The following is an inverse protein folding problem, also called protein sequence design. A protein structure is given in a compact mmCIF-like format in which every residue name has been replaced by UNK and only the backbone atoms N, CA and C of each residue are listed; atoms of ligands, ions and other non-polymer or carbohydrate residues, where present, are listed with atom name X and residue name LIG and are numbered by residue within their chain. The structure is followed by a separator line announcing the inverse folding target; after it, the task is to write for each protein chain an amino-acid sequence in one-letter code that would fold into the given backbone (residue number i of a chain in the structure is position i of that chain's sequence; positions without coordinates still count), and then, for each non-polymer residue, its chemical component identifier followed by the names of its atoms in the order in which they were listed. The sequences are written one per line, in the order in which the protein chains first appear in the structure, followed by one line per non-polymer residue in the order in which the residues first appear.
data_IF_983623491429
#
_entry.id   IF_983623491429
#
_cell.length_a   1.000
_cell.length_b   1.000
_cell.length_c   1.000
_cell.angle_alpha   90.00
_cell.angle_beta   90.00
_cell.angle_gamma   90.00
#
_symmetry.space_group_name_H-M   'P 1'
#
loop_
_entity.id
_entity.type
_entity.pdbx_description
1 polymer ?
#
# COMPACT_ATOMS: atom_id res chain seq x y z
N UNK A 1 -12.88 -5.45 5.45
CA UNK A 1 -12.00 -5.02 4.57
C UNK A 1 -12.83 -3.49 4.27
N UNK A 2 -12.77 -2.74 4.43
CA UNK A 2 -12.99 -1.17 4.16
C UNK A 2 -12.51 -0.61 2.99
N UNK A 3 -12.73 -0.34 2.08
CA UNK A 3 -12.41 0.26 0.99
C UNK A 3 -12.54 1.82 1.14
N UNK A 4 -11.91 2.73 1.09
CA UNK A 4 -12.63 4.35 1.61
C UNK A 4 -12.60 4.99 0.27
N UNK A 5 -13.01 4.39 -1.13
CA UNK A 5 -13.32 4.89 -2.51
C UNK A 5 -14.29 5.20 -2.76
N UNK A 6 -14.76 6.06 -2.80
CA UNK A 6 -16.30 6.36 -3.52
C UNK A 6 -16.68 6.15 -4.81
N UNK A 7 -16.67 5.19 -6.13
CA UNK A 7 -17.55 4.83 -6.51
C UNK A 7 -17.83 3.58 -7.35
N UNK A 8 -19.23 3.11 -7.69
CA UNK A 8 -19.68 2.36 -8.52
C UNK A 8 -19.05 0.64 -8.98
N UNK A 9 -19.90 -0.14 -8.30
CA UNK A 9 -19.33 -1.70 -8.74
C UNK A 9 -19.64 -1.77 -10.34
N UNK A 10 -18.86 -3.03 -10.42
CA UNK A 10 -18.62 -3.90 -11.76
C UNK A 10 -18.79 -5.44 -10.95
N UNK A 11 -19.49 -6.22 -11.75
CA UNK A 11 -19.28 -7.70 -11.78
C UNK A 11 -18.10 -8.46 -12.36
N UNK A 12 -17.86 -10.19 -11.35
CA UNK A 12 -16.41 -10.59 -11.61
C UNK A 12 -16.61 -10.91 -13.62
N UNK A 13 -15.31 -10.83 -13.79
CA UNK A 13 -15.06 -12.37 -15.31
C UNK A 13 -14.00 -13.15 -14.68
N UNK A 14 -13.99 -14.34 -14.88
CA UNK A 14 -12.86 -15.30 -14.23
C UNK A 14 -11.75 -16.12 -15.69
N UNK A 15 -11.16 -15.35 -14.22
CA UNK A 15 -9.14 -15.71 -15.91
C UNK A 15 -8.56 -16.72 -15.19
N UNK A 16 -7.73 -17.51 -15.11
CA UNK A 16 -6.63 -18.12 -14.62
C UNK A 16 -5.42 -17.20 -14.10
N UNK A 17 -5.39 -17.29 -12.54
CA UNK A 17 -4.05 -16.38 -12.15
C UNK A 17 -3.20 -17.48 -12.01
N UNK A 18 -1.81 -16.45 -12.65
CA UNK A 18 -0.22 -17.11 -12.30
C UNK A 18 0.37 -17.52 -10.34
N UNK A 19 1.13 -18.05 -10.42
CA UNK A 19 1.52 -18.21 -8.94
C UNK A 19 2.61 -17.45 -8.68
N UNK A 20 2.74 -16.19 -7.60
CA UNK A 20 3.90 -15.24 -7.44
C UNK A 20 5.00 -16.45 -7.02
N UNK A 21 5.93 -16.54 -7.45
CA UNK A 21 7.08 -17.25 -7.12
C UNK A 21 7.98 -15.96 -6.55
N UNK A 22 8.11 -15.49 -6.07
CA UNK A 22 9.35 -14.81 -5.54
C UNK A 22 10.83 -15.95 -5.71
N UNK A 23 11.45 -15.58 -6.63
CA UNK A 23 13.14 -15.88 -6.77
C UNK A 23 13.57 -15.35 -5.52
N UNK A 24 14.35 -16.43 -4.63
CA UNK A 24 15.23 -15.84 -3.23
C UNK A 24 16.16 -15.83 -4.31
N UNK A 25 16.65 -14.03 -4.16
CA UNK A 25 17.83 -13.47 -4.57
C UNK A 25 18.41 -13.09 -3.50
N UNK A 26 20.57 -13.40 -3.49
CA UNK A 26 21.25 -12.82 -2.75
C UNK A 26 21.67 -11.58 -2.69
N UNK A 27 21.71 -11.13 -1.51
CA UNK A 27 22.35 -9.97 -1.76
C UNK A 27 23.16 -9.64 -2.16
N UNK A 28 23.58 -8.36 -3.31
CA UNK A 28 24.68 -7.86 -3.59
C UNK A 28 24.98 -7.69 -5.40
N UNK A 29 24.80 -6.25 -5.30
CA UNK A 29 24.95 -5.58 -6.76
C UNK A 29 24.37 -5.61 -7.70
N UNK A 30 23.04 -6.72 -7.96
CA UNK A 30 22.12 -6.67 -8.97
C UNK A 30 21.18 -5.72 -9.04
N UNK A 31 20.78 -5.43 -7.91
CA UNK A 31 19.54 -4.64 -7.49
C UNK A 31 19.08 -3.74 -8.66
N UNK A 32 20.20 -2.66 -8.77
CA UNK A 32 19.31 -1.42 -9.21
C UNK A 32 19.42 -1.34 -10.58
N UNK A 33 19.41 -2.82 -11.13
CA UNK A 33 18.88 -2.87 -12.43
C UNK A 33 17.17 -4.11 -13.11
N UNK A 34 16.82 -4.28 -11.42
CA UNK A 34 15.72 -4.97 -11.60
C UNK A 34 14.56 -4.27 -11.74
N UNK A 35 14.22 -3.31 -11.27
CA UNK A 35 13.15 -2.36 -11.64
C UNK A 35 13.22 -2.48 -12.98
N UNK A 36 14.43 -1.10 -13.47
CA UNK A 36 14.10 -0.84 -14.92
C UNK A 36 14.21 -2.55 -16.20
N UNK A 37 14.64 -3.48 -15.93
CA UNK A 37 14.21 -4.45 -16.47
C UNK A 37 12.82 -5.03 -16.53
N UNK A 38 12.59 -5.11 -15.38
CA UNK A 38 10.96 -5.78 -15.25
C UNK A 38 9.55 -4.57 -15.72
N UNK A 39 10.08 -3.59 -15.82
CA UNK A 39 9.51 -2.05 -16.49
C UNK A 39 9.62 -2.62 -18.44
N UNK A 40 10.88 -2.94 -18.99
CA UNK A 40 11.00 -2.84 -20.45
C UNK A 40 10.41 -4.53 -20.43
N UNK A 41 10.19 -5.73 -19.92
CA UNK A 41 9.88 -7.00 -19.91
C UNK A 41 8.78 -6.73 -19.51
N UNK A 42 7.75 -5.65 -19.35
CA UNK A 42 6.26 -5.54 -18.97
C UNK A 42 6.02 -4.65 -19.87
N UNK A 43 6.75 -3.99 -20.29
CA UNK A 43 6.60 -2.65 -22.00
C UNK A 43 6.41 -3.87 -23.32
N UNK A 44 7.15 -4.77 -23.52
CA UNK A 44 7.52 -5.95 -24.53
C UNK A 44 5.77 -6.54 -24.80
N UNK A 45 6.09 -7.23 -22.84
CA UNK A 45 4.66 -7.62 -22.88
C UNK A 45 3.11 -7.19 -23.26
N UNK A 46 2.95 -5.75 -23.00
CA UNK A 46 2.10 -4.98 -23.91
C UNK A 46 2.35 -4.80 -25.15
N UNK A 47 3.24 -5.01 -25.48
CA UNK A 47 3.36 -4.47 -27.46
C UNK A 47 2.25 -4.84 -28.00
N UNK A 48 0.95 -4.40 -28.42
CA UNK A 48 -0.05 -4.73 -29.37
C UNK A 48 -0.95 -5.19 -29.14
N UNK A 49 -1.08 -4.94 -27.54
CA UNK A 49 -2.30 -5.08 -26.35
C UNK A 49 -3.26 -3.60 -26.45
N UNK A 50 -2.63 -2.44 -26.48
CA UNK A 50 -2.91 -1.24 -25.82
C UNK A 50 -3.17 -1.29 -25.01
N UNK A 51 -2.85 -2.14 -23.60
CA UNK A 51 -2.14 -1.68 -22.38
C UNK A 51 -1.38 -0.62 -21.98
N UNK A 52 -1.45 0.78 -21.01
CA UNK A 52 -0.75 1.27 -20.51
C UNK A 52 0.25 0.37 -19.46
N UNK A 53 1.31 0.92 -19.51
CA UNK A 53 2.53 0.42 -18.41
C UNK A 53 2.73 1.22 -17.19
N UNK A 54 2.00 1.29 -16.18
CA UNK A 54 2.38 1.58 -14.31
C UNK A 54 3.25 0.90 -13.39
N UNK A 55 4.11 1.75 -13.28
CA UNK A 55 4.55 1.72 -11.90
C UNK A 55 3.82 2.02 -10.90
N UNK A 56 3.24 1.40 -9.71
CA UNK A 56 2.99 0.99 -8.42
C UNK A 56 3.61 0.27 -7.43
N UNK A 57 3.72 1.14 -6.24
CA UNK A 57 4.58 0.78 -4.84
C UNK A 57 3.57 0.61 -3.93
N UNK A 58 3.94 -0.01 -3.01
CA UNK A 58 2.95 -0.50 -2.07
C UNK A 58 3.52 -0.81 -0.53
N UNK A 59 3.20 -0.65 0.38
CA UNK A 59 3.42 -0.62 1.83
C UNK A 59 2.41 -0.63 2.65
N UNK A 60 2.57 -1.25 4.08
CA UNK A 60 1.68 -1.24 4.82
C UNK A 60 2.24 -0.49 6.26
N UNK A 61 1.05 0.76 6.57
CA UNK A 61 1.30 1.34 8.30
C UNK A 61 0.31 0.55 9.17
N UNK A 62 0.67 0.67 10.06
CA UNK A 62 0.47 -0.04 11.07
C UNK A 62 -0.16 1.38 12.25
N UNK A 63 -1.42 1.37 12.66
CA UNK A 63 -1.82 2.37 13.24
C UNK A 63 -2.57 1.84 14.58
N UNK A 64 -2.68 2.48 16.12
CA UNK A 64 -3.43 1.89 17.14
C UNK A 64 -3.66 3.29 18.14
N UNK A 65 -4.27 2.82 19.39
CA UNK A 65 -4.66 3.59 20.09
C UNK A 65 -3.63 4.51 20.56
N UNK A 66 -2.42 4.19 20.79
CA UNK A 66 -0.82 4.77 21.01
C UNK A 66 -1.20 6.18 20.11
N UNK A 67 -1.23 7.18 20.75
CA UNK A 67 -1.10 8.17 20.30
C UNK A 67 0.15 8.67 19.30
N UNK A 68 0.66 9.35 17.92
CA UNK A 68 1.46 9.65 17.26
C UNK A 68 1.73 10.91 17.77
N UNK A 69 2.75 11.21 18.63
CA UNK A 69 3.44 12.09 19.07
C UNK A 69 4.04 13.24 18.18
N UNK A 70 3.41 14.60 17.42
CA UNK A 70 4.70 15.40 16.98
C UNK A 70 4.60 16.75 17.53
N UNK A 71 5.28 17.35 16.38
CA UNK A 71 5.47 18.73 17.39
C UNK A 71 4.24 20.00 17.75
N UNK A 72 4.32 20.67 18.25
CA UNK A 72 3.25 21.54 18.10
C UNK A 72 3.83 22.87 18.97
N UNK A 73 2.74 24.10 18.29
CA UNK A 73 3.47 25.57 19.18
C UNK A 73 2.41 25.32 20.03
N UNK A 74 3.24 25.84 21.09
CA UNK A 74 2.51 25.96 22.66
C UNK A 74 2.94 27.42 22.58
N UNK A 75 2.18 28.01 24.13
CA UNK A 75 2.87 28.89 24.91
C UNK A 75 4.11 29.07 25.28
N UNK A 76 4.92 30.18 25.00
CA UNK A 76 6.42 30.21 25.62
C UNK A 76 6.19 30.05 27.08
N UNK A 77 7.04 28.78 27.67
CA UNK A 77 7.28 28.25 28.93
C UNK A 77 5.99 27.20 29.43
N UNK A 78 5.08 27.01 28.61
CA UNK A 78 3.98 26.01 28.82
C UNK A 78 4.28 24.93 28.05
N UNK A 79 4.64 23.41 28.47
CA UNK A 79 5.04 22.38 27.43
C UNK A 79 3.06 21.72 27.77
N UNK A 80 2.88 21.48 26.53
CA UNK A 80 1.76 20.77 25.80
C UNK A 80 1.62 19.88 26.70
N UNK A 81 0.88 19.42 26.81
CA UNK A 81 0.38 17.55 27.49
C UNK A 81 -0.77 17.05 26.14
N UNK A 82 -0.36 16.10 25.77
CA UNK A 82 -1.09 14.75 25.43
C UNK A 82 -1.83 14.14 25.93
N UNK A 83 -2.94 13.31 26.29
CA UNK A 83 -3.44 12.22 26.85
C UNK A 83 -2.79 11.21 26.04
N UNK A 84 -2.21 9.63 26.41
CA UNK A 84 -1.77 8.91 26.07
C UNK A 84 -2.92 7.62 25.99
N UNK A 85 -3.03 6.88 25.18
CA UNK A 85 -4.20 6.00 25.93
C UNK A 85 -2.66 4.27 25.69
N UNK A 86 -3.00 3.59 26.71
CA UNK A 86 -2.59 2.05 26.52
C UNK A 86 -3.03 0.90 26.17
N UNK A 87 -4.11 1.26 25.47
CA UNK A 87 -4.93 0.18 24.88
C UNK A 87 -4.32 -0.72 23.46
N UNK A 88 -4.22 -1.55 23.54
CA UNK A 88 -3.38 -2.08 22.16
C UNK A 88 -4.37 -2.80 21.64
N UNK A 89 -4.69 -1.63 20.59
CA UNK A 89 -5.78 -2.32 19.51
C UNK A 89 -5.07 -1.31 18.37
N UNK A 90 -4.91 -2.11 17.21
CA UNK A 90 -4.49 -1.52 16.22
C UNK A 90 -5.44 -1.93 14.60
N UNK A 91 -5.13 -1.14 13.57
CA UNK A 91 -5.70 -1.56 12.34
C UNK A 91 -4.00 -1.05 11.23
N UNK A 92 -4.38 -1.68 10.31
CA UNK A 92 -3.07 -1.45 9.12
C UNK A 92 -4.12 -0.74 7.89
N UNK A 93 -3.22 -0.19 7.41
CA UNK A 93 -3.51 0.80 5.97
C UNK A 93 -2.39 0.03 4.81
N UNK A 94 -2.89 -0.38 4.04
CA UNK A 94 -2.45 -0.91 2.74
C UNK A 94 -2.56 -0.10 2.14
N UNK A 95 -1.47 0.87 1.32
CA UNK A 95 -1.46 1.81 0.37
C UNK A 95 -0.87 1.78 -0.63
N UNK A 96 -1.17 2.04 -1.88
CA UNK A 96 -0.69 1.98 -3.31
C UNK A 96 -0.28 3.49 -3.56
N UNK A 97 0.66 3.89 -4.42
CA UNK A 97 1.19 4.73 -4.73
C UNK A 97 1.44 4.76 -6.34
N UNK A 98 0.68 5.28 -7.39
CA UNK A 98 1.26 5.81 -8.98
C UNK A 98 2.69 7.00 -8.61
N UNK A 99 3.86 6.76 -8.76
CA UNK A 99 4.55 8.04 -8.35
C UNK A 99 4.72 8.52 -9.59
N UNK A 100 4.62 8.41 -10.64
CA UNK A 100 4.28 9.22 -12.15
C UNK A 100 3.64 10.35 -11.94
N UNK A 101 1.57 9.86 -11.44
CA UNK A 101 0.72 10.03 -11.70
C UNK A 101 0.28 11.23 -10.18
N UNK A 102 0.94 10.40 -8.65
CA UNK A 102 -0.08 11.10 -7.50
C UNK A 102 -1.05 9.86 -7.60
N UNK A 103 -1.41 9.27 -8.24
CA UNK A 103 -2.90 8.55 -8.09
C UNK A 103 -2.20 7.20 -6.71
N UNK A 104 -2.97 7.39 -5.74
CA UNK A 104 -3.40 6.42 -4.73
C UNK A 104 -4.46 5.80 -4.75
N UNK A 105 -4.38 4.70 -4.00
CA UNK A 105 -5.37 4.08 -3.05
C UNK A 105 -5.02 3.37 -1.66
N UNK A 106 -6.47 3.49 -1.06
CA UNK A 106 -6.21 2.97 0.89
C UNK A 106 -7.08 1.67 0.71
N UNK A 107 -6.72 0.88 1.70
CA UNK A 107 -7.41 0.27 2.26
C UNK A 107 -6.95 -0.26 3.76
N UNK A 108 -8.09 -0.53 4.59
CA UNK A 108 -8.17 -0.22 6.13
C UNK A 108 -8.56 -1.61 6.29
N UNK A 109 -7.41 -2.54 6.81
CA UNK A 109 -7.25 -4.11 7.21
C UNK A 109 -7.36 -4.02 8.81
N UNK A 110 -7.92 -4.80 9.44
CA UNK A 110 -7.65 -5.36 10.86
C UNK A 110 -6.15 -6.17 11.13
N UNK A 111 -5.64 -7.01 9.98
CA UNK A 111 -4.59 -8.00 10.18
C UNK A 111 -3.84 -7.37 8.74
N UNK A 112 -2.12 -7.66 9.09
CA UNK A 112 -1.47 -8.23 8.19
C UNK A 112 -1.09 -9.86 8.14
N UNK A 113 -1.43 -9.96 7.33
CA UNK A 113 -0.99 -11.48 6.44
C UNK A 113 -1.12 -11.87 5.18
N UNK A 114 -1.13 -13.09 4.66
CA UNK A 114 -0.98 -13.71 3.15
C UNK A 114 -2.66 -13.59 2.95
N UNK A 115 -3.43 -13.54 3.38
CA UNK A 115 -4.81 -14.07 3.21
C UNK A 115 -5.47 -12.36 2.79
N UNK A 116 -4.75 -11.33 3.65
CA UNK A 116 -5.50 -9.94 3.96
C UNK A 116 -4.89 -9.39 2.73
N UNK A 117 -3.69 -9.69 2.80
CA UNK A 117 -2.95 -9.28 1.34
C UNK A 117 -3.13 -9.62 -0.15
N UNK A 118 -3.71 -10.76 -0.10
CA UNK A 118 -4.06 -11.30 -1.17
C UNK A 118 -5.57 -10.74 -1.47
N UNK A 119 -6.44 -10.29 -0.41
CA UNK A 119 -7.68 -10.13 -0.88
C UNK A 119 -7.81 -8.52 -1.32
N UNK A 120 -6.95 -7.80 -0.72
CA UNK A 120 -5.96 -6.18 -0.58
C UNK A 120 -5.28 -6.13 -2.32
N UNK A 121 -5.17 -6.89 -3.00
CA UNK A 121 -4.06 -7.19 -4.26
C UNK A 121 -5.33 -7.67 -5.31
N UNK A 122 -6.08 -8.83 -5.00
CA UNK A 122 -6.74 -8.93 -6.02
C UNK A 122 -8.10 -7.71 -6.25
N UNK A 123 -8.37 -6.76 -5.07
CA UNK A 123 -9.25 -5.81 -5.26
C UNK A 123 -8.39 -4.52 -6.15
N UNK A 124 -6.98 -4.55 -5.78
CA UNK A 124 -6.46 -3.47 -6.43
C UNK A 124 -6.41 -3.68 -7.42
N UNK A 125 -5.74 -4.93 -8.09
CA UNK A 125 -6.26 -5.45 -9.77
C UNK A 125 -7.31 -5.21 -10.46
N UNK A 126 -8.68 -5.11 -9.98
CA UNK A 126 -9.97 -4.82 -10.04
C UNK A 126 -9.92 -3.72 -10.61
N UNK A 127 -9.72 -2.78 -9.43
CA UNK A 127 -9.96 -1.50 -8.92
C UNK A 127 -9.49 -0.72 -10.50
N UNK A 128 -7.82 -1.27 -10.62
CA UNK A 128 -6.97 0.17 -11.57
C UNK A 128 -7.77 -0.96 -12.78
N UNK A 129 -8.14 -2.18 -13.18
CA UNK A 129 -8.03 -2.96 -14.35
C UNK A 129 -7.24 -3.41 -14.95
N UNK A 130 -5.95 -3.86 -13.86
CA UNK A 130 -4.91 -4.40 -14.60
C UNK A 130 -5.13 -5.69 -14.95
N UNK A 131 -4.28 -6.04 -16.42
CA UNK A 131 -4.69 -7.45 -16.92
C UNK A 131 -5.84 -6.86 -18.21
N UNK A 132 -6.63 -5.81 -17.99
CA UNK A 132 -7.47 -5.69 -18.56
C UNK A 132 -7.06 -3.83 -19.41
N UNK A 133 -7.12 -3.25 -19.24
CA UNK A 133 -6.14 -1.85 -18.96
C UNK A 133 -5.44 -1.49 -19.50
N UNK A 134 -4.37 -1.97 -18.19
CA UNK A 134 -3.01 -1.56 -17.51
C UNK A 134 -2.71 -3.02 -17.31
N UNK A 135 -0.67 -2.84 -17.70
CA UNK A 135 0.43 -3.48 -16.92
C UNK A 135 0.87 -3.30 -16.29
N UNK A 136 0.98 -3.55 -14.41
CA UNK A 136 0.92 -2.54 -13.59
C UNK A 136 2.11 -3.75 -13.01
N UNK A 137 3.66 -2.51 -13.16
CA UNK A 137 5.09 -3.20 -12.26
C UNK A 137 4.58 -2.43 -10.85
N UNK A 138 4.45 -4.13 -9.99
CA UNK A 138 3.99 -3.76 -8.28
C UNK A 138 5.28 -3.57 -7.83
N UNK A 139 5.53 -2.62 -7.03
CA UNK A 139 7.43 -2.42 -6.31
C UNK A 139 6.35 -2.71 -4.58
N UNK A 140 7.27 -3.57 -4.32
CA UNK A 140 6.87 -4.11 -2.83
C UNK A 140 8.15 -4.49 -2.19
N UNK A 141 7.96 -4.41 -0.94
CA UNK A 141 9.02 -4.89 0.13
C UNK A 141 9.38 -6.63 0.01
N UNK A 142 10.37 -6.91 0.70
CA UNK A 142 10.40 -8.33 0.96
C UNK A 142 9.40 -8.84 1.94
N UNK A 143 8.63 -8.88 2.47
CA UNK A 143 8.04 -9.04 3.99
C UNK A 143 7.65 -10.96 3.72
N UNK A 144 7.38 -11.52 4.75
CA UNK A 144 7.18 -12.81 4.04
C UNK A 144 5.94 -13.27 3.74
N UNK A 145 4.60 -12.35 3.81
CA UNK A 145 3.00 -12.14 3.84
C UNK A 145 3.01 -11.88 2.48
N UNK A 146 4.18 -11.16 1.40
CA UNK A 146 4.31 -10.95 0.14
C UNK A 146 4.91 -11.74 -0.29
N UNK A 147 5.50 -13.09 -0.09
CA UNK A 147 5.90 -14.45 -0.92
C UNK A 147 6.02 -15.61 -0.89
N UNK A 148 4.35 -15.65 0.27
CA UNK A 148 3.98 -17.08 0.48
C UNK A 148 3.36 -17.83 -0.60
N UNK A 149 3.57 -19.07 -0.52
CA UNK A 149 3.19 -19.93 -1.65
C UNK A 149 1.89 -19.94 -1.93
N UNK A 150 0.82 -19.89 -1.04
CA UNK A 150 -0.25 -19.18 -1.38
C UNK A 150 -0.72 -18.09 -2.24
N UNK A 151 0.24 -17.41 -1.88
CA UNK A 151 -0.10 -15.87 -2.90
C UNK A 151 -0.48 -16.29 -4.27
N UNK A 152 -1.54 -16.10 -4.95
CA UNK A 152 -1.82 -15.87 -6.67
C UNK A 152 -1.55 -14.02 -6.87
N UNK A 153 -0.95 -14.60 -7.96
CA UNK A 153 -0.72 -12.44 -8.67
C UNK A 153 -2.01 -12.85 -9.48
N UNK A 154 -2.72 -11.36 -9.25
CA UNK A 154 -3.27 -11.19 -10.44
C UNK A 154 -2.93 -11.09 -11.59
N UNK A 155 -4.03 -11.38 -12.84
CA UNK A 155 -3.30 -10.76 -14.19
C UNK A 155 -3.06 -9.29 -14.44
N UNK A 156 -2.29 -9.27 -14.89
CA UNK A 156 -1.51 -7.51 -15.44
C UNK A 156 -0.57 -7.11 -14.08
N UNK A 157 -0.68 -8.08 -13.19
CA UNK A 157 0.26 -7.29 -11.95
C UNK A 157 1.41 -8.07 -12.28
N UNK A 158 2.51 -7.80 -11.96
CA UNK A 158 4.03 -7.90 -12.12
C UNK A 158 4.64 -7.39 -10.99
N UNK A 159 5.30 -8.69 -9.83
CA UNK A 159 5.56 -8.19 -8.66
C UNK A 159 6.98 -7.85 -8.73
N UNK A 160 7.76 -6.99 -7.99
CA UNK A 160 9.14 -6.64 -7.99
C UNK A 160 9.50 -6.31 -6.61
N UNK A 161 10.23 -7.39 -6.12
CA UNK A 161 10.53 -7.01 -4.85
C UNK A 161 11.94 -6.35 -4.67
N UNK A 162 11.48 -5.29 -3.77
CA UNK A 162 13.08 -4.45 -3.31
C UNK A 162 14.24 -5.04 -2.40
N UNK A 163 15.32 -4.69 -2.46
CA UNK A 163 16.20 -4.69 -1.60
C UNK A 163 15.99 -5.50 -0.31
N UNK A 164 15.97 -6.01 0.77
CA UNK A 164 15.76 -5.87 2.33
C UNK A 164 16.73 -4.62 2.84
N UNK A 165 15.99 -3.64 3.74
CA UNK A 165 16.48 -2.87 3.90
C UNK A 165 16.72 -1.25 3.32
N UNK A 166 15.92 -1.56 2.33
CA UNK A 166 16.18 -0.10 1.15
C UNK A 166 14.73 0.83 1.68
N UNK A 167 14.47 1.13 2.60
CA UNK A 167 13.14 2.14 2.40
C UNK A 167 13.18 3.25 1.76
N UNK A 168 14.42 3.68 1.80
CA UNK A 168 14.84 5.06 0.80
C UNK A 168 14.09 4.90 -0.68
N UNK A 169 14.03 3.43 -1.20
CA UNK A 169 13.52 2.75 -2.47
C UNK A 169 12.21 2.48 -2.79
N UNK A 170 11.11 2.97 -1.42
CA UNK A 170 9.56 2.87 -1.17
C UNK A 170 9.22 3.63 -1.19
N UNK A 171 8.44 4.20 -2.32
CA UNK A 171 7.67 5.47 -2.28
C UNK A 171 6.79 5.83 -1.45
N UNK A 172 6.20 4.72 -1.43
CA UNK A 172 4.95 4.84 -0.36
C UNK A 172 5.15 4.57 1.25
N UNK A 173 6.09 4.78 1.06
CA UNK A 173 6.36 5.35 3.07
C UNK A 173 6.25 6.89 2.80
N UNK A 174 6.56 7.65 2.05
CA UNK A 174 6.21 9.09 2.28
C UNK A 174 4.97 9.33 2.41
N UNK A 175 3.29 8.37 2.37
CA UNK A 175 2.40 8.20 2.14
C UNK A 175 2.19 8.65 4.27
N UNK A 176 3.05 7.86 4.61
CA UNK A 176 2.71 7.99 6.25
C UNK A 176 2.34 9.01 6.92
N UNK A 177 3.47 10.00 6.06
CA UNK A 177 3.52 11.53 7.12
C UNK A 177 2.12 12.10 6.48
N UNK A 178 1.35 11.58 5.51
CA UNK A 178 0.46 12.49 5.13
C UNK A 178 -0.65 11.94 6.35
N UNK A 179 -0.59 10.27 5.92
CA UNK A 179 -2.20 9.78 6.64
C UNK A 179 -1.99 9.90 7.96
N UNK A 180 -0.40 10.00 9.04
CA UNK A 180 -0.58 10.27 10.10
C UNK A 180 -0.79 11.76 10.16
N UNK A 181 -0.62 13.32 9.83
CA UNK A 181 -0.81 14.41 10.08
C UNK A 181 -2.00 14.59 10.86
N UNK A 182 -3.67 14.32 10.37
CA UNK A 182 -4.26 14.52 11.16
C UNK A 182 -4.51 13.55 12.50
N UNK A 183 -3.54 12.82 12.70
CA UNK A 183 -3.96 11.88 13.79
C UNK A 183 -2.79 12.47 14.76
N UNK A 184 -1.92 13.21 14.73
CA UNK A 184 -0.96 13.45 15.48
C UNK A 184 -1.63 14.62 16.65
N UNK A 185 -0.94 13.84 18.15
CA UNK A 185 -1.17 14.64 19.46
C UNK A 185 -3.11 14.88 19.70
N UNK A 186 -4.05 12.72 18.86
CA UNK A 186 -5.37 13.35 19.00
C UNK A 186 -5.10 12.11 19.91
N UNK A 187 -6.33 11.90 20.73
CA UNK A 187 -6.71 10.94 21.46
C UNK A 187 -7.72 10.39 21.00
N UNK A 188 -7.86 9.06 20.82
CA UNK A 188 -9.02 8.47 20.34
C UNK A 188 -9.91 7.11 21.32
N UNK A 189 -11.10 7.20 21.74
CA UNK A 189 -11.45 6.62 22.27
C UNK A 189 -11.40 4.99 22.50
N UNK A 190 -11.50 4.98 21.30
CA UNK A 190 -11.82 3.74 20.36
C UNK A 190 -11.19 3.31 18.74
N UNK A 191 -10.99 2.02 18.47
CA UNK A 191 -10.48 2.06 17.50
C UNK A 191 -11.61 2.44 15.88
N UNK A 192 -12.35 2.33 16.05
CA UNK A 192 -13.25 2.86 15.29
C UNK A 192 -13.26 4.44 15.20
N UNK A 193 -13.28 5.08 16.26
CA UNK A 193 -12.88 6.97 15.75
C UNK A 193 -11.71 6.69 15.30
N UNK A 194 -10.64 6.19 15.73
CA UNK A 194 -9.36 6.24 14.98
C UNK A 194 -9.48 5.96 13.06
N UNK A 195 -10.48 4.63 13.10
CA UNK A 195 -10.53 4.50 11.47
C UNK A 195 -10.93 5.36 10.36
N UNK A 196 -12.95 6.13 11.30
CA UNK A 196 -13.34 7.24 10.85
C UNK A 196 -12.73 8.25 10.15
N UNK A 197 -11.65 8.24 11.45
CA UNK A 197 -10.53 9.76 10.89
C UNK A 197 -9.55 9.64 9.97
N UNK A 198 -9.32 8.46 9.93
CA UNK A 198 -7.99 7.98 9.16
C UNK A 198 -8.87 7.80 7.95
N UNK A 199 -10.08 7.12 7.41
CA UNK A 199 -10.73 6.58 6.42
C UNK A 199 -11.83 8.22 5.87
N UNK A 200 -11.51 9.30 6.62
CA UNK A 200 -11.19 10.58 5.58
C UNK A 200 -10.52 11.16 5.27
N UNK A 201 -8.94 10.62 5.81
CA UNK A 201 -8.13 11.20 5.66
C UNK A 201 -7.57 10.79 4.24
N UNK A 202 -7.67 9.36 4.02
CA UNK A 202 -7.47 8.21 3.00
C UNK A 202 -8.45 8.90 1.68
N UNK A 203 -9.31 9.23 2.08
CA UNK A 203 -10.48 9.99 0.95
C UNK A 203 -10.09 10.99 0.89
N UNK A 204 -9.26 12.24 0.94
CA UNK A 204 -9.02 12.98 0.59
C UNK A 204 -7.80 12.94 -0.40
N UNK A 205 -7.16 12.17 -0.06
CA UNK A 205 -5.55 11.88 -0.41
C UNK A 205 -6.10 10.95 -1.85
N UNK A 206 -6.82 10.20 -1.65
CA UNK A 206 -7.31 9.51 -3.29
C UNK A 206 -7.86 10.88 -4.69
N UNK A 207 -8.53 11.77 -3.76
CA UNK A 207 -8.93 12.85 -4.49
C UNK A 207 -10.65 13.22 -4.35
#
# INVERSE_FOLDING_TARGET
MLRVSGRGGVQPSDSPASTCRGRSHRPGRVQKKVLPEAVRATHTRAEGTGRAVEVWCMDEHRLGLKPIVGKMWAERGKAPTVAVEHRYAWLYVYAFVCPQTGESQYWLVPSVDTLAFQAVLDRFARDTGAGQRREIVLVLDGAGWHCGPQLTCPEGLHPVFLPPYSPELQPAERLWALTDMPLRNCHFPALDALTERLAAQCRWLEG
#
